data_IF_263991570723
#
_entry.id   IF_263991570723
#
_cell.length_a   1.000
_cell.length_b   1.000
_cell.length_c   1.000
_cell.angle_alpha   90.00
_cell.angle_beta   90.00
_cell.angle_gamma   90.00
#
_symmetry.space_group_name_H-M   'P 1'
#
loop_
_entity.id
_entity.type
_entity.pdbx_description
1 polymer ?
#
# COMPACT_ATOMS: atom_id res chain seq x y z
N UNK A 1 -11.82 2.66 -9.60
CA UNK A 1 -10.37 1.70 -9.65
C UNK A 1 -10.22 1.20 -8.09
N UNK A 2 -10.78 0.05 -7.91
CA UNK A 2 -10.94 -0.20 -6.70
C UNK A 2 -11.22 -2.05 -6.44
N UNK A 3 -9.82 -2.45 -6.92
CA UNK A 3 -9.96 -3.67 -6.60
C UNK A 3 -8.50 -4.32 -5.83
N UNK A 4 -8.54 -5.58 -5.47
CA UNK A 4 -7.13 -5.73 -4.28
C UNK A 4 -6.32 -5.91 -5.58
N UNK A 5 -4.98 -5.33 -5.31
CA UNK A 5 -3.99 -5.02 -6.18
C UNK A 5 -2.53 -5.76 -5.65
N UNK A 6 -1.58 -6.07 -6.45
CA UNK A 6 -0.65 -6.04 -5.89
C UNK A 6 0.61 -5.18 -5.65
N UNK A 7 1.13 -4.99 -4.41
CA UNK A 7 2.18 -3.83 -4.33
C UNK A 7 3.44 -4.68 -4.83
N UNK A 8 3.84 -4.36 -6.17
CA UNK A 8 5.27 -5.10 -6.74
C UNK A 8 6.40 -4.67 -6.20
N UNK A 9 6.98 -5.82 -5.60
CA UNK A 9 8.40 -5.83 -4.99
C UNK A 9 9.52 -5.66 -5.64
N UNK A 10 9.62 -5.97 -7.08
CA UNK A 10 10.35 -6.60 -7.81
C UNK A 10 10.76 -5.56 -9.07
N UNK A 11 9.78 -5.01 -9.69
CA UNK A 11 9.72 -3.96 -10.40
C UNK A 11 8.82 -2.84 -10.12
N UNK A 12 9.72 -1.87 -10.66
CA UNK A 12 9.27 -0.39 -10.41
C UNK A 12 10.86 0.82 -11.30
N UNK A 13 10.36 1.63 -11.03
CA UNK A 13 12.01 3.08 -11.44
C UNK A 13 11.71 2.87 -13.39
N UNK A 14 10.60 2.48 -13.62
CA UNK A 14 10.28 2.90 -15.57
C UNK A 14 8.75 3.17 -15.43
N UNK A 15 8.58 3.49 -16.93
CA UNK A 15 7.54 3.97 -17.31
C UNK A 15 6.19 3.88 -16.56
N UNK A 16 6.28 2.37 -16.95
CA UNK A 16 4.72 1.67 -16.10
C UNK A 16 3.80 1.71 -15.04
N UNK A 17 5.53 1.95 -13.77
CA UNK A 17 5.35 2.09 -12.84
C UNK A 17 5.08 3.17 -12.64
N UNK A 18 5.01 4.34 -13.65
CA UNK A 18 5.17 5.85 -13.11
C UNK A 18 6.70 6.48 -12.65
N UNK A 19 7.41 5.50 -12.62
CA UNK A 19 8.59 6.04 -12.63
C UNK A 19 8.88 5.85 -10.85
N UNK A 20 7.60 4.98 -10.19
CA UNK A 20 7.88 4.73 -8.34
C UNK A 20 8.34 3.48 -8.07
N UNK A 21 9.22 3.77 -7.16
CA UNK A 21 10.55 2.75 -6.52
C UNK A 21 9.56 1.32 -6.99
N UNK A 22 9.83 0.31 -6.82
CA UNK A 22 9.48 -0.81 -6.19
C UNK A 22 8.43 -0.92 -4.93
N UNK A 23 7.73 -1.74 -4.42
CA UNK A 23 7.03 -1.73 -3.47
C UNK A 23 8.09 -2.51 -1.88
N UNK A 24 7.87 -1.94 -1.04
CA UNK A 24 8.83 -2.86 0.33
C UNK A 24 7.98 -4.23 0.59
N UNK A 25 8.61 -5.31 0.63
CA UNK A 25 7.96 -6.95 0.86
C UNK A 25 7.31 -6.74 2.18
N UNK A 26 7.21 -6.21 2.79
CA UNK A 26 6.24 -6.01 3.96
C UNK A 26 5.33 -5.25 3.77
N UNK A 27 4.43 -4.50 3.05
CA UNK A 27 3.66 -3.09 2.85
C UNK A 27 2.35 -4.27 3.12
N UNK A 28 1.32 -3.47 3.56
CA UNK A 28 0.02 -3.53 3.02
C UNK A 28 -0.68 -2.06 2.84
N UNK A 29 -1.11 -2.35 1.28
CA UNK A 29 -1.64 -0.71 0.79
C UNK A 29 -2.70 -0.92 0.95
N UNK A 30 -3.45 -0.37 1.87
CA UNK A 30 -4.60 0.32 2.21
C UNK A 30 -5.71 1.36 1.61
N UNK A 31 -6.81 1.08 0.88
CA UNK A 31 -7.50 2.13 0.62
C UNK A 31 -8.08 2.89 1.73
N UNK A 32 -8.27 4.08 1.05
CA UNK A 32 -9.10 5.46 2.30
C UNK A 32 -9.77 4.96 3.28
N UNK A 33 -10.65 4.35 2.76
CA UNK A 33 -11.64 3.36 3.59
C UNK A 33 -10.98 2.54 4.86
N UNK A 34 -10.04 1.76 4.46
CA UNK A 34 -9.25 1.08 5.53
C UNK A 34 -8.50 1.98 6.80
N UNK A 35 -7.52 3.37 6.03
CA UNK A 35 -7.27 4.29 6.80
C UNK A 35 -8.22 4.68 8.07
N UNK A 36 -9.29 5.29 7.46
CA UNK A 36 -10.44 5.62 7.95
C UNK A 36 -11.66 5.16 8.86
N UNK A 37 -11.25 3.19 8.45
CA UNK A 37 -12.31 2.95 9.57
C UNK A 37 -11.09 2.09 10.66
N UNK A 38 -9.95 2.25 10.55
CA UNK A 38 -8.58 2.27 11.66
C UNK A 38 -8.37 3.81 12.34
N UNK A 39 -8.78 4.50 11.97
CA UNK A 39 -8.90 6.16 12.70
C UNK A 39 -7.45 6.32 12.64
N UNK A 40 -7.01 6.53 11.05
CA UNK A 40 -5.55 6.67 10.83
C UNK A 40 -5.46 8.03 10.16
N UNK A 41 -4.40 9.32 10.39
CA UNK A 41 -4.57 9.97 9.44
C UNK A 41 -3.37 10.07 8.22
N UNK A 42 -4.07 9.41 6.81
CA UNK A 42 -3.39 9.07 5.68
C UNK A 42 -2.18 9.81 5.24
N UNK A 43 -1.91 11.39 5.78
CA UNK A 43 -1.10 12.20 5.34
C UNK A 43 0.59 12.22 5.96
N UNK A 44 0.28 11.06 7.40
CA UNK A 44 1.52 10.00 7.72
C UNK A 44 2.50 9.30 7.07
N UNK A 45 1.67 9.08 6.00
CA UNK A 45 2.29 8.01 4.90
C UNK A 45 2.38 6.64 5.28
N UNK A 46 2.93 5.95 5.99
CA UNK A 46 3.10 4.73 6.81
C UNK A 46 2.82 4.61 7.93
N UNK A 47 2.35 3.56 8.34
CA UNK A 47 2.59 2.94 9.95
C UNK A 47 2.85 1.80 10.01
N UNK A 48 3.15 1.37 11.65
CA UNK A 48 3.04 0.11 11.77
C UNK A 48 2.11 -0.79 11.86
N UNK A 49 1.21 -1.84 11.18
CA UNK A 49 0.36 -3.00 11.64
C UNK A 49 1.30 -4.24 11.60
N UNK A 50 -0.64 -5.10 12.10
CA UNK A 50 -0.13 -6.40 11.91
C UNK A 50 -1.87 -6.94 11.39
N UNK A 51 -1.46 -8.20 10.69
CA UNK A 51 -2.71 -8.47 10.02
C UNK A 51 -2.44 -9.84 10.41
N UNK A 52 -3.67 -11.01 9.86
CA UNK A 52 -4.04 -12.19 10.11
C UNK A 52 -4.88 -12.53 8.71
N UNK A 53 -4.97 -13.78 8.07
CA UNK A 53 -6.06 -14.08 7.42
C UNK A 53 -8.08 -14.13 8.47
N UNK A 54 -8.62 -13.85 7.96
CA UNK A 54 -9.89 -13.66 8.75
C UNK A 54 -10.33 -15.35 8.65
#
# INVERSE_FOLDING_TARGET
>A
MGGWDECDSMRGCDEEHAYQPPCRNNIVDGSDAVWSALGLEKNVGVVDVTWSMA
#
